data_IF_755397217369
#
_entry.id   IF_755397217369
#
_cell.length_a   1.000
_cell.length_b   1.000
_cell.length_c   1.000
_cell.angle_alpha   90.00
_cell.angle_beta   90.00
_cell.angle_gamma   90.00
#
_symmetry.space_group_name_H-M   'P 1'
#
loop_
_entity.id
_entity.type
_entity.pdbx_description
1 polymer ?
#
# COMPACT_ATOMS: atom_id res chain seq x y z
N UNK A 1 -29.50 22.64 9.43
CA UNK A 1 -28.29 21.94 9.56
C UNK A 1 -28.45 21.24 8.13
N UNK A 2 -28.08 20.67 7.30
CA UNK A 2 -27.83 20.06 6.40
C UNK A 2 -27.11 18.52 6.76
N UNK A 3 -27.17 17.34 7.12
CA UNK A 3 -26.58 16.24 7.15
C UNK A 3 -26.29 15.38 5.67
N UNK A 4 -25.36 16.43 4.81
CA UNK A 4 -24.17 15.82 4.09
C UNK A 4 -24.24 14.58 3.54
N UNK A 5 -24.55 13.86 3.02
CA UNK A 5 -24.69 12.40 3.01
C UNK A 5 -23.39 12.05 2.58
N UNK A 6 -22.32 12.18 3.00
CA UNK A 6 -21.01 11.31 2.33
C UNK A 6 -20.73 10.17 1.78
N UNK A 7 -22.16 9.18 1.52
CA UNK A 7 -22.01 7.99 0.55
C UNK A 7 -22.30 8.51 -1.59
N UNK A 8 -22.99 9.35 -1.07
CA UNK A 8 -23.64 9.78 -2.68
C UNK A 8 -22.28 9.67 -3.73
N UNK A 9 -20.83 9.86 -3.35
CA UNK A 9 -20.23 9.86 -4.56
C UNK A 9 -18.96 9.00 -4.37
N UNK A 10 -18.71 7.83 -3.10
CA UNK A 10 -18.44 6.88 -3.34
C UNK A 10 -17.98 5.78 -3.55
N UNK A 11 -19.17 5.43 -4.45
CA UNK A 11 -19.30 4.12 -4.95
C UNK A 11 -19.22 4.60 -6.88
N UNK A 12 -19.11 5.56 -7.03
CA UNK A 12 -18.60 5.70 -8.42
C UNK A 12 -17.19 5.59 -8.96
N UNK A 13 -16.02 5.85 -7.51
CA UNK A 13 -14.77 5.61 -7.56
C UNK A 13 -14.33 3.71 -7.53
N UNK A 14 -15.25 2.94 -7.31
CA UNK A 14 -15.25 1.78 -7.16
C UNK A 14 -15.97 1.05 -8.14
N UNK A 15 -16.82 1.69 -8.73
CA UNK A 15 -18.30 1.14 -10.11
C UNK A 15 -16.63 -0.01 -11.10
N UNK A 16 -17.29 -0.62 -11.55
CA UNK A 16 -17.06 -1.38 -12.09
C UNK A 16 -15.70 -1.26 -13.28
N UNK A 17 -15.65 -0.69 -13.67
CA UNK A 17 -14.22 -0.38 -14.91
C UNK A 17 -12.85 -0.85 -14.19
N UNK A 18 -12.81 -0.40 -13.08
CA UNK A 18 -11.53 -0.51 -12.35
C UNK A 18 -11.03 -2.67 -12.14
N UNK A 19 -12.13 -3.10 -12.30
CA UNK A 19 -11.70 -4.91 -12.49
C UNK A 19 -11.71 -4.83 -13.69
N UNK A 20 -12.13 -4.42 -14.94
CA UNK A 20 -12.58 -5.37 -16.23
C UNK A 20 -11.15 -4.66 -16.80
N UNK A 21 -9.94 -3.91 -17.00
CA UNK A 21 -9.08 -3.68 -17.42
C UNK A 21 -7.97 -5.00 -17.02
N UNK A 22 -7.57 -5.63 -16.22
CA UNK A 22 -7.60 -6.50 -15.42
C UNK A 22 -7.56 -8.14 -16.57
N UNK A 23 -8.77 -8.08 -17.14
CA UNK A 23 -9.24 -9.44 -17.85
C UNK A 23 -8.78 -9.09 -18.96
N UNK A 24 -8.76 -8.73 -19.73
CA UNK A 24 -8.53 -8.48 -21.22
C UNK A 24 -7.38 -8.31 -21.80
N UNK A 25 -6.08 -8.50 -21.41
CA UNK A 25 -4.72 -8.71 -21.62
C UNK A 25 -4.11 -9.58 -21.83
N UNK A 26 -5.14 -11.14 -22.00
CA UNK A 26 -4.65 -12.48 -22.56
C UNK A 26 -5.22 -13.38 -23.60
N UNK A 27 -6.08 -12.04 -24.14
CA UNK A 27 -6.36 -12.91 -25.30
C UNK A 27 -5.99 -12.17 -26.96
N UNK A 28 -4.89 -11.66 -27.09
CA UNK A 28 -5.11 -11.16 -28.62
C UNK A 28 -4.78 -12.69 -29.49
N UNK A 29 -6.25 -12.89 -30.16
CA UNK A 29 -6.15 -13.71 -31.85
C UNK A 29 -7.34 -13.93 -31.87
N UNK A 30 -7.95 -12.86 -32.93
CA UNK A 30 -8.78 -13.64 -34.22
C UNK A 30 -9.74 -12.64 -34.64
N UNK A 31 -10.09 -12.22 -36.04
CA UNK A 31 -11.05 -12.22 -37.10
C UNK A 31 -11.57 -10.51 -36.52
N UNK A 32 -11.86 -9.92 -37.73
CA UNK A 32 -12.59 -8.73 -38.32
C UNK A 32 -13.74 -9.55 -38.99
N UNK A 33 -14.72 -8.65 -38.22
CA UNK A 33 -15.97 -8.68 -39.15
C UNK A 33 -17.01 -7.48 -38.48
N UNK A 34 -17.53 -6.13 -39.01
CA UNK A 34 -18.39 -5.39 -39.56
C UNK A 34 -19.72 -5.60 -38.23
N UNK A 35 -20.45 -4.34 -37.29
CA UNK A 35 -21.25 -4.02 -37.83
C UNK A 35 -21.77 -3.13 -36.64
N UNK A 36 -22.20 -2.22 -37.15
CA UNK A 36 -23.64 -1.20 -36.49
C UNK A 36 -23.41 -0.30 -34.84
N UNK A 37 -23.48 1.23 -35.68
CA UNK A 37 -23.81 2.08 -34.97
C UNK A 37 -25.13 1.97 -34.02
N UNK A 38 -25.02 3.11 -32.58
CA UNK A 38 -26.23 4.16 -33.27
C UNK A 38 -25.59 4.93 -31.95
N UNK A 39 -25.94 6.44 -31.99
CA UNK A 39 -26.31 7.60 -31.38
C UNK A 39 -25.59 8.31 -30.33
N UNK A 40 -25.46 9.38 -30.91
CA UNK A 40 -24.94 10.52 -29.94
C UNK A 40 -25.58 10.66 -28.59
N UNK A 41 -24.25 10.59 -27.76
CA UNK A 41 -24.46 11.62 -26.50
C UNK A 41 -23.70 12.60 -26.19
N UNK A 42 -24.32 14.19 -26.30
CA UNK A 42 -22.78 15.01 -26.36
C UNK A 42 -22.25 14.71 -25.07
N UNK A 43 -21.23 14.92 -25.66
CA UNK A 43 -20.26 14.83 -24.96
C UNK A 43 -20.11 16.01 -23.92
N UNK A 44 -20.67 15.87 -22.48
CA UNK A 44 -20.16 17.10 -21.44
C UNK A 44 -18.80 17.23 -21.08
N UNK A 45 -18.67 18.41 -21.39
CA UNK A 45 -17.33 18.92 -21.34
C UNK A 45 -16.72 18.76 -19.48
N UNK A 46 -16.28 17.62 -18.90
CA UNK A 46 -16.12 17.64 -17.21
C UNK A 46 -14.77 18.86 -17.37
N UNK A 47 -15.36 19.75 -16.87
CA UNK A 47 -14.97 20.92 -16.37
C UNK A 47 -14.39 20.79 -14.92
N UNK A 48 -14.09 19.49 -14.82
CA UNK A 48 -13.87 19.48 -13.17
C UNK A 48 -12.64 18.89 -13.00
N UNK A 49 -11.97 18.85 -14.05
CA UNK A 49 -10.45 17.94 -13.52
C UNK A 49 -9.32 19.69 -13.49
N UNK A 50 -9.89 21.10 -14.01
CA UNK A 50 -9.28 22.04 -14.02
C UNK A 50 -9.18 22.96 -12.40
N UNK A 51 -10.41 22.78 -11.83
CA UNK A 51 -10.70 22.74 -10.43
C UNK A 51 -9.71 21.96 -9.01
N UNK A 52 -9.68 20.92 -9.62
CA UNK A 52 -8.49 20.19 -8.82
C UNK A 52 -7.03 20.54 -8.89
N UNK A 53 -6.42 21.08 -9.34
CA UNK A 53 -5.70 21.68 -10.24
C UNK A 53 -4.85 22.77 -9.34
N UNK A 54 -6.34 23.97 -10.25
CA UNK A 54 -6.50 25.27 -8.87
C UNK A 54 -6.69 25.20 -7.46
N UNK A 55 -6.97 24.11 -7.37
CA UNK A 55 -7.38 23.89 -6.08
C UNK A 55 -5.94 23.18 -4.95
N UNK A 56 -5.11 22.27 -5.98
CA UNK A 56 -3.71 21.67 -5.69
C UNK A 56 -2.82 23.29 -5.00
N UNK A 57 -3.12 23.84 -6.29
CA UNK A 57 -1.86 24.96 -6.50
C UNK A 57 -1.96 26.14 -5.56
N UNK A 58 -3.63 26.62 -5.03
CA UNK A 58 -4.57 27.39 -3.45
C UNK A 58 -3.54 26.79 -2.84
N UNK A 59 -3.86 25.50 -2.19
CA UNK A 59 -3.09 24.36 -0.76
C UNK A 59 -1.57 24.49 -0.59
N UNK A 60 -0.65 24.93 -1.78
CA UNK A 60 0.49 24.70 -1.97
C UNK A 60 0.90 25.86 -1.49
N UNK A 61 0.26 26.82 -2.36
CA UNK A 61 1.27 28.71 -2.34
C UNK A 61 0.94 28.71 -0.65
N UNK A 62 -0.59 28.40 -0.29
CA UNK A 62 -1.09 28.93 0.88
C UNK A 62 0.30 28.01 2.75
N UNK A 63 0.55 26.67 2.23
CA UNK A 63 1.66 26.50 3.00
C UNK A 63 3.02 27.25 2.89
N UNK A 64 3.26 26.96 1.52
CA UNK A 64 4.44 28.43 1.24
C UNK A 64 4.88 29.27 1.90
N UNK A 65 3.41 30.13 1.77
CA UNK A 65 3.62 31.45 2.05
C UNK A 65 3.72 31.71 3.72
N UNK A 66 2.82 30.53 4.61
CA UNK A 66 3.00 30.10 5.50
C UNK A 66 4.56 30.00 6.36
N UNK A 67 5.09 29.10 5.28
CA UNK A 67 6.69 28.40 5.57
C UNK A 67 7.47 29.84 5.73
N UNK A 68 7.20 30.78 4.32
CA UNK A 68 8.00 32.02 4.18
C UNK A 68 7.57 33.20 5.29
N UNK A 69 6.24 33.63 5.55
CA UNK A 69 6.26 34.39 6.80
C UNK A 69 6.65 33.91 8.61
N UNK A 70 6.62 32.45 8.33
CA UNK A 70 7.54 31.83 9.49
C UNK A 70 9.25 32.30 9.85
N UNK A 71 9.77 32.20 8.24
CA UNK A 71 10.70 32.55 8.16
C UNK A 71 11.39 33.90 8.25
N UNK A 72 10.48 34.69 7.84
CA UNK A 72 10.60 35.60 7.99
C UNK A 72 10.24 36.98 9.18
N UNK A 73 9.43 36.12 9.70
CA UNK A 73 8.89 36.82 11.28
C UNK A 73 9.58 36.47 11.77
N UNK A 74 11.11 36.22 11.92
CA UNK A 74 12.25 35.39 13.15
C UNK A 74 12.10 34.80 14.02
N UNK A 75 10.64 34.12 14.12
CA UNK A 75 10.33 32.83 14.83
C UNK A 75 11.69 32.12 14.43
N UNK A 76 12.70 32.30 15.08
CA UNK A 76 13.39 30.85 14.97
C UNK A 76 12.55 29.66 15.66
N UNK A 77 12.07 28.50 14.41
CA UNK A 77 10.91 27.79 14.59
C UNK A 77 11.87 26.31 14.79
N UNK A 78 11.84 26.50 16.49
CA UNK A 78 12.08 25.24 17.53
C UNK A 78 11.66 23.88 16.13
N UNK A 79 12.31 23.61 15.08
CA UNK A 79 12.29 22.56 14.38
C UNK A 79 11.60 21.27 15.26
N UNK A 80 10.75 20.96 15.41
CA UNK A 80 10.39 19.93 16.53
C UNK A 80 11.08 18.62 15.42
N UNK A 81 12.24 18.41 16.87
CA UNK A 81 13.10 16.85 15.86
C UNK A 81 12.04 15.81 15.89
N UNK A 82 12.18 15.00 14.82
CA UNK A 82 10.81 14.22 14.57
C UNK A 82 10.59 12.93 15.48
N UNK A 83 11.20 12.88 16.74
CA UNK A 83 11.51 11.77 17.16
C UNK A 83 10.17 11.72 18.90
N UNK A 84 9.57 13.12 18.84
CA UNK A 84 8.92 13.53 20.04
C UNK A 84 7.68 13.90 20.36
N UNK A 85 6.78 14.07 19.40
CA UNK A 85 5.51 14.33 19.50
C UNK A 85 4.40 13.46 19.30
N UNK A 86 4.14 12.32 19.83
CA UNK A 86 3.38 10.86 19.49
C UNK A 86 2.20 11.27 20.50
N UNK A 87 1.19 11.82 20.17
CA UNK A 87 0.10 11.94 20.92
C UNK A 87 -0.63 10.72 21.08
N UNK A 88 -0.29 9.92 22.39
CA UNK A 88 -0.55 8.65 22.22
C UNK A 88 -2.26 8.27 23.20
N UNK A 89 -2.52 9.79 23.25
CA UNK A 89 -3.63 9.62 23.97
C UNK A 89 -5.40 9.48 23.53
N UNK A 90 -5.03 9.23 21.98
CA UNK A 90 -6.62 8.75 21.08
C UNK A 90 -7.19 7.11 21.36
N UNK A 91 -8.46 7.08 20.89
CA UNK A 91 -8.90 5.87 21.22
C UNK A 91 -8.83 5.24 19.62
N UNK A 92 -8.40 6.18 18.55
CA UNK A 92 -7.38 5.99 17.40
C UNK A 92 -5.82 5.19 17.63
N UNK A 93 -5.13 5.67 18.64
CA UNK A 93 -4.02 4.94 19.58
C UNK A 93 -4.64 3.30 19.45
N UNK A 94 -6.00 3.61 20.29
CA UNK A 94 -5.91 1.96 20.64
C UNK A 94 -6.52 1.19 19.74
N UNK A 95 -7.42 1.81 18.96
CA UNK A 95 -7.92 1.29 17.49
C UNK A 95 -6.71 0.58 16.49
N UNK A 96 -5.44 1.55 16.38
CA UNK A 96 -4.16 1.25 15.79
C UNK A 96 -3.68 0.07 16.44
N UNK A 97 -3.19 0.14 17.55
CA UNK A 97 -2.60 -0.88 18.24
C UNK A 97 -3.41 -2.12 18.41
N UNK A 98 -4.68 -2.19 18.32
CA UNK A 98 -5.63 -3.48 17.70
C UNK A 98 -6.01 -4.05 17.11
N UNK A 99 -5.98 -3.08 15.82
CA UNK A 99 -6.47 -3.73 14.47
C UNK A 99 -5.25 -4.68 14.00
N UNK A 100 -3.94 -4.99 14.32
CA UNK A 100 -3.38 -6.07 13.65
C UNK A 100 -2.18 -6.12 14.89
N UNK A 101 -2.24 -7.31 16.06
CA UNK A 101 -0.75 -7.59 17.23
C UNK A 101 -0.31 -8.65 16.68
N UNK A 102 -0.30 -9.11 15.15
CA UNK A 102 0.11 -10.13 15.02
C UNK A 102 1.50 -9.38 14.14
N UNK A 103 2.52 -9.46 14.44
CA UNK A 103 3.51 -9.80 13.60
C UNK A 103 4.61 -8.50 13.52
N UNK A 104 4.71 -7.51 14.02
CA UNK A 104 5.66 -6.36 13.98
C UNK A 104 6.92 -6.86 15.11
N UNK A 105 7.12 -8.10 15.04
CA UNK A 105 8.38 -8.35 15.50
C UNK A 105 9.46 -7.42 15.11
N UNK A 106 9.66 -6.56 15.69
CA UNK A 106 10.86 -5.78 15.28
C UNK A 106 12.03 -6.24 15.99
N UNK A 107 12.39 -7.36 15.06
CA UNK A 107 13.51 -8.02 14.80
C UNK A 107 15.31 -6.98 15.21
N UNK A 108 15.27 -7.23 16.90
CA UNK A 108 16.18 -6.34 17.78
C UNK A 108 17.32 -7.61 17.47
N UNK A 109 17.25 -8.61 16.72
CA UNK A 109 18.12 -9.61 16.60
C UNK A 109 19.00 -9.55 16.00
N UNK A 110 20.05 -9.94 16.02
CA UNK A 110 21.87 -9.60 15.14
C UNK A 110 21.27 -11.03 14.40
N UNK A 111 20.64 -10.48 12.90
CA UNK A 111 20.51 -11.58 11.68
C UNK A 111 21.62 -11.55 11.00
N UNK A 112 22.18 -12.55 10.77
CA UNK A 112 23.25 -12.75 9.65
C UNK A 112 22.32 -13.04 8.56
N UNK A 113 23.04 -12.77 7.42
CA UNK A 113 23.22 -13.36 5.79
C UNK A 113 23.55 -14.47 5.81
N UNK A 114 22.92 -15.78 5.43
CA UNK A 114 23.83 -16.63 4.48
C UNK A 114 23.44 -17.45 3.37
N UNK A 115 24.25 -17.80 2.68
CA UNK A 115 24.28 -17.93 1.28
C UNK A 115 24.75 -19.31 1.14
N UNK A 116 23.30 -20.50 1.20
CA UNK A 116 23.48 -21.68 1.42
C UNK A 116 23.58 -22.99 -0.48
N UNK A 117 24.09 -23.21 -0.91
CA UNK A 117 24.47 -24.00 -2.10
C UNK A 117 23.46 -25.28 -1.60
N UNK A 118 22.58 -25.59 -2.58
CA UNK A 118 21.54 -26.51 -2.38
C UNK A 118 21.48 -26.99 -4.18
N UNK A 119 21.06 -28.53 -3.81
CA UNK A 119 20.89 -29.28 -5.55
C UNK A 119 19.94 -29.07 -5.77
N UNK A 120 19.52 -28.41 -7.40
CA UNK A 120 18.25 -27.55 -7.75
C UNK A 120 17.18 -28.69 -7.66
N UNK A 121 17.29 -29.70 -7.51
CA UNK A 121 15.86 -30.94 -7.01
C UNK A 121 15.34 -30.66 -5.74
N UNK A 122 16.40 -30.55 -4.64
CA UNK A 122 16.36 -30.07 -3.30
C UNK A 122 15.41 -28.64 -3.13
N UNK A 123 15.87 -27.78 -3.81
CA UNK A 123 14.97 -26.65 -3.78
C UNK A 123 13.79 -26.17 -4.44
N UNK A 124 13.37 -27.16 -5.82
CA UNK A 124 12.35 -27.37 -6.29
C UNK A 124 11.64 -28.32 -5.05
N UNK A 125 11.49 -29.31 -4.59
CA UNK A 125 10.76 -29.90 -3.82
C UNK A 125 10.79 -29.03 -2.32
N UNK A 126 11.38 -28.24 -2.12
CA UNK A 126 11.26 -27.33 -0.54
C UNK A 126 10.10 -25.81 -1.01
N UNK A 127 10.36 -25.96 -2.43
CA UNK A 127 8.88 -24.98 -2.58
C UNK A 127 7.59 -25.45 -3.15
N UNK A 128 7.80 -26.33 -3.39
CA UNK A 128 6.03 -27.35 -3.20
C UNK A 128 6.00 -27.17 -1.93
N UNK A 129 6.95 -27.67 -0.94
CA UNK A 129 6.22 -27.90 0.08
C UNK A 129 6.01 -26.51 0.95
N UNK A 130 6.67 -25.46 0.75
CA UNK A 130 6.32 -23.82 1.33
C UNK A 130 5.34 -24.10 0.55
N UNK A 131 4.67 -24.41 0.00
CA UNK A 131 3.17 -23.30 -1.39
C UNK A 131 2.36 -25.07 -0.42
N UNK A 132 2.70 -25.86 -0.09
CA UNK A 132 1.39 -26.62 0.70
C UNK A 132 0.87 -26.24 1.83
N UNK A 133 2.50 -25.56 2.76
CA UNK A 133 1.99 -25.03 4.11
C UNK A 133 1.71 -23.36 4.18
N UNK A 134 1.94 -22.78 2.71
CA UNK A 134 1.56 -21.73 2.94
C UNK A 134 2.58 -20.71 3.91
N UNK A 135 4.02 -21.06 4.24
CA UNK A 135 4.82 -20.59 4.44
C UNK A 135 6.10 -19.85 3.53
N UNK A 136 6.89 -19.14 4.27
CA UNK A 136 8.09 -18.28 3.12
C UNK A 136 9.09 -19.66 3.56
N UNK A 137 10.07 -19.82 2.57
CA UNK A 137 10.70 -20.80 2.10
C UNK A 137 12.25 -20.39 3.25
N UNK A 138 12.53 -19.11 3.39
CA UNK A 138 13.33 -18.71 4.68
C UNK A 138 13.24 -19.52 6.01
N UNK A 139 11.58 -19.09 6.28
CA UNK A 139 10.76 -19.79 7.47
C UNK A 139 11.18 -21.17 7.92
N UNK A 140 10.90 -22.00 6.77
CA UNK A 140 11.26 -23.03 6.63
C UNK A 140 12.53 -23.59 7.30
N UNK A 141 13.82 -23.22 6.31
CA UNK A 141 14.86 -23.37 6.73
C UNK A 141 15.43 -23.04 7.96
N UNK A 142 14.74 -21.69 8.65
CA UNK A 142 14.93 -21.59 9.93
C UNK A 142 14.66 -22.37 10.98
N UNK A 143 13.10 -23.05 10.72
CA UNK A 143 12.88 -23.98 11.56
C UNK A 143 13.55 -25.40 11.75
N UNK A 144 14.10 -25.99 10.09
CA UNK A 144 14.47 -26.80 10.29
C UNK A 144 16.57 -26.45 10.81
N UNK A 145 16.93 -25.62 10.84
CA UNK A 145 17.64 -25.38 11.54
C UNK A 145 17.88 -25.37 12.71
N UNK A 146 16.66 -24.71 13.69
CA UNK A 146 15.69 -24.77 14.78
C UNK A 146 16.05 -26.16 15.61
N UNK A 147 15.16 -26.82 14.66
CA UNK A 147 15.37 -28.20 15.11
C UNK A 147 16.81 -29.15 15.20
N UNK A 148 17.25 -29.05 14.19
CA UNK A 148 18.99 -29.42 13.99
C UNK A 148 19.61 -29.26 14.99
N UNK A 149 19.48 -27.66 15.41
CA UNK A 149 20.40 -27.77 16.36
C UNK A 149 19.94 -28.39 18.05
N UNK A 150 18.51 -27.90 18.44
CA UNK A 150 18.02 -28.83 19.38
C UNK A 150 18.38 -30.14 19.73
N UNK A 151 18.43 -30.78 18.42
CA UNK A 151 18.60 -32.23 18.55
C UNK A 151 20.21 -32.75 18.53
N UNK A 152 21.00 -31.73 18.53
CA UNK A 152 22.48 -31.51 18.69
C UNK A 152 22.81 -31.22 19.94
N UNK A 153 22.26 -30.32 20.92
CA UNK A 153 22.36 -29.93 22.42
C UNK A 153 21.56 -31.06 23.14
N UNK A 154 21.34 -32.28 22.74
CA UNK A 154 20.66 -32.89 23.48
C UNK A 154 21.96 -34.06 23.97
#
# INVERSE_FOLDING_TARGET
MGKKRFSEGFDSLFGDDFFKEEEEQSKEQKTETATAKPKAAARRKSGSSKKFADGLESLLTEAFEEEIQDQLAGKKGKSPSATERKSFGGLDSLIRSTIDPKTIRKSSKDTRRLTILLESEQVEQLKKIAKLEKTYLKYMIRDIVAEYLKEKEK
#
